data_IF_151462268574
#
_entry.id   IF_151462268574
#
_cell.length_a   1.000
_cell.length_b   1.000
_cell.length_c   1.000
_cell.angle_alpha   90.00
_cell.angle_beta   90.00
_cell.angle_gamma   90.00
#
_symmetry.space_group_name_H-M   'P 1'
#
loop_
_entity.id
_entity.type
_entity.pdbx_description
1 polymer ?
#
# COMPACT_ATOMS: atom_id res chain seq x y z
N UNK A 1 0.82 7.46 1.61
CA UNK A 1 0.55 6.21 1.85
C UNK A 1 1.60 5.15 2.62
N UNK A 2 1.60 4.52 4.01
CA UNK A 2 2.80 4.35 4.25
C UNK A 2 2.60 2.65 4.89
N UNK A 3 3.47 1.98 4.90
CA UNK A 3 3.49 0.71 5.26
C UNK A 3 4.68 -0.06 6.09
N UNK A 4 4.92 -0.62 7.44
CA UNK A 4 5.86 -0.76 8.56
C UNK A 4 6.21 -2.29 7.80
N UNK A 5 7.38 -2.14 7.21
CA UNK A 5 7.94 -3.86 6.66
C UNK A 5 8.62 -4.21 7.74
N UNK A 6 9.50 -3.61 8.37
CA UNK A 6 10.35 -4.09 9.45
C UNK A 6 10.25 -3.11 10.90
N UNK A 7 10.22 -3.87 12.06
CA UNK A 7 10.38 -3.47 13.27
C UNK A 7 9.61 -2.42 13.30
N UNK A 8 9.15 -1.38 13.85
CA UNK A 8 8.38 -0.43 14.87
C UNK A 8 8.20 1.10 14.14
N UNK A 9 7.26 1.71 13.63
CA UNK A 9 7.19 3.07 13.26
C UNK A 9 5.97 3.77 13.96
N UNK A 10 5.73 4.77 14.86
CA UNK A 10 5.41 5.60 15.36
C UNK A 10 4.95 6.57 13.97
N UNK A 11 3.22 6.34 14.13
CA UNK A 11 2.74 7.56 13.10
C UNK A 11 1.48 7.98 13.67
N UNK A 12 1.35 9.86 13.45
CA UNK A 12 0.61 10.43 13.89
C UNK A 12 -0.29 10.61 12.70
N UNK A 13 -1.55 10.51 12.55
CA UNK A 13 -2.88 11.15 11.53
C UNK A 13 -4.05 11.97 12.24
N UNK A 14 -3.98 12.83 12.04
CA UNK A 14 -4.90 13.87 12.43
C UNK A 14 -4.41 13.85 14.21
N UNK A 15 -5.67 13.85 14.84
CA UNK A 15 -5.65 13.71 16.35
C UNK A 15 -5.41 12.23 16.94
N UNK A 16 -4.98 10.83 15.78
CA UNK A 16 -4.58 9.44 16.26
C UNK A 16 -3.33 9.62 16.41
N UNK A 17 -2.73 9.09 17.36
CA UNK A 17 -1.24 8.33 16.89
C UNK A 17 -1.39 6.89 17.28
N UNK A 18 -0.63 5.91 16.20
CA UNK A 18 -0.73 4.43 16.13
C UNK A 18 0.84 3.80 16.19
N UNK A 19 1.53 2.82 16.94
CA UNK A 19 2.72 1.83 16.87
C UNK A 19 2.39 0.91 15.57
N UNK A 20 2.59 1.10 14.18
CA UNK A 20 3.08 0.52 13.19
C UNK A 20 3.82 -0.86 13.51
N UNK A 21 3.81 -2.30 13.42
CA UNK A 21 4.20 -3.11 13.56
C UNK A 21 4.19 -3.68 11.76
N UNK A 22 5.25 -4.60 11.36
CA UNK A 22 5.51 -5.47 10.16
C UNK A 22 3.58 -5.61 9.43
N UNK A 23 3.45 -5.01 8.60
CA UNK A 23 2.14 -5.30 7.68
C UNK A 23 1.39 -4.17 8.13
N UNK A 24 1.76 -3.64 9.13
CA UNK A 24 0.55 -2.46 9.43
C UNK A 24 0.72 -1.79 8.71
N UNK A 25 -0.51 -0.64 8.41
CA UNK A 25 -0.94 0.18 7.21
C UNK A 25 -1.52 1.93 7.63
N UNK A 26 -1.13 2.93 7.10
CA UNK A 26 -1.59 4.20 7.07
C UNK A 26 -1.80 4.68 6.05
N UNK A 27 -3.43 4.70 6.01
CA UNK A 27 -3.37 5.42 4.47
C UNK A 27 -3.79 7.35 4.70
N UNK A 28 -2.51 7.84 3.97
CA UNK A 28 -2.88 9.46 4.21
C UNK A 28 -3.76 10.29 3.07
N UNK A 29 -4.67 9.55 3.15
CA UNK A 29 -5.52 10.14 1.67
C UNK A 29 -6.27 11.22 2.04
N UNK A 30 -6.09 12.24 1.23
CA UNK A 30 -6.72 13.79 1.80
C UNK A 30 -8.41 12.99 1.56
N UNK A 31 -9.17 14.00 2.47
CA UNK A 31 -10.29 14.10 2.79
C UNK A 31 -10.82 14.31 2.08
N UNK A 32 -11.58 13.47 1.26
CA UNK A 32 -12.44 13.81 -0.27
C UNK A 32 -11.84 14.89 -1.04
N UNK A 33 -11.78 14.27 -2.33
CA UNK A 33 -11.43 15.20 -4.03
C UNK A 33 -12.61 16.18 -4.46
N UNK A 34 -13.68 16.56 -3.85
CA UNK A 34 -14.22 17.54 -4.47
C UNK A 34 -14.04 18.99 -4.39
N UNK A 35 -12.63 19.34 -4.30
CA UNK A 35 -12.31 20.42 -4.39
C UNK A 35 -11.22 20.21 -5.70
N UNK A 36 -11.45 20.52 -6.83
CA UNK A 36 -10.73 21.44 -7.98
C UNK A 36 -10.48 22.97 -7.64
N UNK A 37 -10.09 22.84 -6.42
CA UNK A 37 -9.18 24.37 -5.78
C UNK A 37 -7.79 24.17 -5.89
N UNK A 38 -7.85 24.92 -6.87
CA UNK A 38 -5.85 25.80 -6.73
C UNK A 38 -6.04 26.30 -6.20
N UNK A 39 -4.79 26.96 -5.31
CA UNK A 39 -4.24 26.98 -3.77
C UNK A 39 -4.97 28.38 -3.98
N UNK A 40 -5.41 29.07 -2.48
CA UNK A 40 -5.41 30.32 -2.30
C UNK A 40 -5.89 30.99 -0.62
N UNK A 41 -5.93 29.92 0.49
CA UNK A 41 -6.50 30.37 1.49
C UNK A 41 -5.87 29.07 2.80
N UNK A 42 -5.47 30.03 3.65
CA UNK A 42 -4.57 28.94 4.85
C UNK A 42 -5.57 28.47 6.01
N UNK A 43 -6.79 28.68 5.28
CA UNK A 43 -8.00 28.30 6.49
C UNK A 43 -9.06 26.73 6.05
N UNK A 44 -7.99 25.93 4.95
CA UNK A 44 -8.40 24.94 4.24
C UNK A 44 -8.01 23.67 3.88
N UNK A 45 -7.08 23.26 4.48
CA UNK A 45 -6.34 22.37 4.38
C UNK A 45 -7.15 21.10 4.30
N UNK A 46 -7.84 20.42 3.39
CA UNK A 46 -8.46 19.13 3.50
C UNK A 46 -7.25 18.26 3.48
N UNK A 47 -6.30 17.96 3.54
CA UNK A 47 -5.27 17.16 3.72
C UNK A 47 -5.42 15.88 5.05
N UNK A 48 -4.47 14.87 5.31
CA UNK A 48 -4.48 14.47 6.60
C UNK A 48 -3.27 15.04 6.93
N UNK A 49 -3.42 15.55 7.96
CA UNK A 49 -2.36 16.11 9.36
C UNK A 49 -1.53 14.50 9.50
N UNK A 50 -0.24 14.39 9.09
CA UNK A 50 0.21 13.11 9.53
C UNK A 50 2.39 13.35 10.06
N UNK A 51 2.63 12.91 10.38
CA UNK A 51 4.25 12.81 11.13
C UNK A 51 4.33 11.16 11.26
N UNK A 52 5.65 10.91 11.03
CA UNK A 52 5.82 9.91 11.27
C UNK A 52 7.49 9.25 12.64
N UNK A 53 7.83 8.99 13.26
CA UNK A 53 8.87 8.43 13.78
C UNK A 53 9.50 6.97 13.92
N UNK A 54 10.51 6.60 13.07
CA UNK A 54 11.22 5.67 13.59
C UNK A 54 11.68 4.74 14.85
N UNK A 55 11.29 4.28 15.60
CA UNK A 55 11.40 3.80 16.93
C UNK A 55 12.19 2.30 16.89
N UNK A 56 12.00 1.47 16.32
CA UNK A 56 12.60 0.71 16.06
C UNK A 56 14.66 0.77 15.55
N UNK A 57 15.19 -0.23 16.08
CA UNK A 57 16.42 -0.39 15.77
C UNK A 57 17.16 -0.27 13.99
N UNK A 58 16.10 -1.11 13.33
CA UNK A 58 16.04 -1.32 11.91
C UNK A 58 14.76 -1.18 11.46
N UNK A 59 14.40 -0.16 11.18
CA UNK A 59 12.97 0.34 10.67
C UNK A 59 12.67 0.18 9.17
N UNK A 60 12.53 -0.40 8.08
CA UNK A 60 12.11 -0.23 6.87
C UNK A 60 10.52 0.07 6.58
N UNK A 61 9.93 0.89 6.05
CA UNK A 61 9.10 1.46 5.24
C UNK A 61 8.88 1.32 4.14
N UNK A 62 7.33 1.30 3.51
CA UNK A 62 7.22 1.52 1.90
C UNK A 62 6.25 2.26 2.22
N UNK A 63 6.59 3.19 1.07
CA UNK A 63 5.93 4.11 0.84
C UNK A 63 5.41 4.41 -0.78
N UNK A 64 3.96 4.45 -1.00
CA UNK A 64 2.98 5.10 -2.39
C UNK A 64 2.67 6.19 -2.11
N UNK A 65 3.18 6.83 -3.03
CA UNK A 65 2.55 8.75 -3.17
C UNK A 65 1.97 8.55 -4.97
N UNK A 66 0.96 9.24 -4.62
CA UNK A 66 0.17 9.33 -6.34
C UNK A 66 -0.08 10.63 -6.26
N UNK A 67 -0.13 11.63 -7.19
CA UNK A 67 0.48 10.99 -8.14
C UNK A 67 2.13 10.70 -8.35
N UNK A 68 2.67 10.50 -9.53
CA UNK A 68 4.28 9.92 -9.40
C UNK A 68 5.38 11.58 -8.98
N UNK A 69 6.26 11.80 -8.99
CA UNK A 69 7.51 12.78 -8.78
C UNK A 69 7.50 13.58 -7.57
N UNK A 70 6.87 13.15 -6.09
CA UNK A 70 7.06 13.15 -5.09
C UNK A 70 8.68 12.86 -4.38
N UNK A 71 8.95 11.77 -5.54
CA UNK A 71 10.20 11.54 -5.29
C UNK A 71 11.84 12.50 -4.98
N UNK A 72 11.24 13.41 -6.55
CA UNK A 72 12.09 14.47 -6.61
C UNK A 72 12.35 15.03 -5.10
N UNK A 73 11.33 15.32 -4.22
CA UNK A 73 11.82 16.19 -2.87
C UNK A 73 13.06 15.09 -2.13
N UNK A 74 12.96 13.96 -2.30
CA UNK A 74 13.86 13.18 -1.69
C UNK A 74 15.28 13.08 -2.73
N UNK A 75 14.92 13.22 -3.75
CA UNK A 75 16.03 13.58 -4.63
C UNK A 75 17.15 15.12 -4.38
N UNK A 76 16.17 16.03 -4.25
CA UNK A 76 16.66 17.18 -3.65
C UNK A 76 17.41 18.05 -2.26
N UNK A 77 16.60 16.63 -1.42
CA UNK A 77 16.82 16.75 0.27
C UNK A 77 17.74 16.07 0.09
N UNK A 78 17.98 14.95 -0.53
CA UNK A 78 19.01 13.82 -0.47
C UNK A 78 20.48 13.70 -0.83
N UNK A 79 21.29 12.81 -0.39
CA UNK A 79 22.67 12.84 -1.47
C UNK A 79 22.63 11.11 -1.88
N UNK A 80 23.30 11.43 -2.75
CA UNK A 80 23.81 9.62 -3.08
C UNK A 80 24.35 9.20 -2.25
N UNK A 81 23.77 8.14 -2.19
CA UNK A 81 24.20 6.65 -1.41
C UNK A 81 24.54 5.64 -1.67
N UNK A 82 25.34 4.70 -1.90
CA UNK A 82 25.91 3.25 -2.34
C UNK A 82 25.88 2.27 -1.51
N UNK A 83 25.84 2.72 0.09
CA UNK A 83 25.78 1.62 1.47
C UNK A 83 25.09 0.92 1.08
N UNK A 84 24.77 -0.34 1.82
CA UNK A 84 23.90 -1.38 1.99
C UNK A 84 22.92 -0.92 3.06
N UNK A 85 23.32 -0.09 3.52
CA UNK A 85 22.37 0.14 5.12
C UNK A 85 22.60 1.77 5.38
N UNK A 86 21.37 2.06 5.96
CA UNK A 86 21.72 3.44 6.11
C UNK A 86 23.07 4.01 6.94
N UNK A 87 23.69 5.12 7.04
CA UNK A 87 24.71 5.66 8.16
C UNK A 87 24.22 5.65 9.47
N UNK A 88 25.16 5.87 10.42
CA UNK A 88 24.75 6.84 11.59
C UNK A 88 23.68 8.11 11.91
N UNK A 89 23.33 8.07 12.55
CA UNK A 89 22.82 9.57 12.30
C UNK A 89 23.33 10.63 12.79
N UNK A 90 23.73 11.55 11.82
CA UNK A 90 24.70 12.71 11.88
C UNK A 90 23.38 14.15 12.15
N UNK A 91 23.00 14.36 13.72
CA UNK A 91 21.81 15.19 13.34
C UNK A 91 22.51 16.16 13.01
N UNK A 92 23.68 17.40 13.30
CA UNK A 92 24.24 18.34 12.71
C UNK A 92 24.39 18.43 11.36
N UNK A 93 24.02 17.54 10.54
CA UNK A 93 23.97 17.57 9.00
C UNK A 93 22.61 17.66 8.51
N UNK A 94 21.93 16.87 9.29
CA UNK A 94 20.47 16.85 9.01
C UNK A 94 19.86 17.94 9.12
N UNK A 95 20.18 18.84 10.41
CA UNK A 95 19.42 19.70 10.58
C UNK A 95 19.86 21.26 9.88
N UNK A 96 21.12 21.34 9.42
CA UNK A 96 21.88 22.20 8.61
C UNK A 96 20.97 21.94 7.21
N UNK A 97 21.29 20.69 7.02
CA UNK A 97 19.97 20.68 5.46
C UNK A 97 18.54 21.49 5.72
N UNK A 98 18.43 20.95 6.64
CA UNK A 98 16.53 21.19 7.14
C UNK A 98 16.66 22.56 7.12
N UNK A 99 17.49 23.54 7.72
CA UNK A 99 17.43 25.07 7.61
C UNK A 99 18.06 25.69 6.05
N UNK A 100 18.42 24.98 5.33
CA UNK A 100 19.49 25.74 4.31
C UNK A 100 18.71 25.11 2.50
N UNK A 101 17.76 24.62 2.72
CA UNK A 101 16.63 24.48 1.79
C UNK A 101 15.87 23.35 1.39
N UNK A 102 14.51 23.46 2.65
CA UNK A 102 13.56 22.77 2.67
C UNK A 102 12.65 23.64 2.53
N UNK A 103 12.45 24.84 2.67
CA UNK A 103 11.57 25.75 2.63
C UNK A 103 10.97 25.98 0.99
N UNK A 104 12.04 25.81 -0.19
CA UNK A 104 12.25 26.06 -1.03
C UNK A 104 11.24 24.60 -1.74
N UNK A 105 11.85 23.41 -1.54
CA UNK A 105 11.75 22.20 -1.94
C UNK A 105 10.33 21.74 -1.31
N UNK A 106 9.80 21.60 -0.29
CA UNK A 106 8.09 21.77 0.48
C UNK A 106 7.38 22.32 -0.17
N UNK A 107 7.70 23.73 -0.66
CA UNK A 107 7.02 24.34 -0.90
C UNK A 107 6.40 23.54 -3.32
N UNK A 108 7.19 23.12 -3.33
CA UNK A 108 7.48 22.80 -4.81
C UNK A 108 6.84 21.28 -4.84
N UNK A 109 6.96 20.80 -3.50
CA UNK A 109 6.34 19.44 -3.86
C UNK A 109 5.04 19.12 -2.93
N UNK A 110 3.80 19.95 -2.61
CA UNK A 110 2.94 20.33 -1.87
C UNK A 110 3.21 19.98 -0.40
N UNK A 111 4.70 20.08 -0.02
CA UNK A 111 4.73 19.54 1.88
C UNK A 111 4.00 20.87 2.81
N UNK A 112 3.36 20.85 3.20
CA UNK A 112 2.45 22.10 3.57
C UNK A 112 2.94 21.74 5.77
N UNK A 113 3.94 22.47 6.24
CA UNK A 113 4.24 22.50 7.66
C UNK A 113 2.84 23.05 8.68
N UNK A 114 2.33 22.54 9.33
CA UNK A 114 1.87 22.31 10.34
C UNK A 114 2.81 22.46 12.05
N UNK A 115 3.62 23.59 12.14
CA UNK A 115 3.58 23.34 13.29
C UNK A 115 2.82 23.67 14.64
N UNK A 116 1.96 24.13 14.79
CA UNK A 116 0.80 24.35 15.78
C UNK A 116 0.04 23.27 16.05
N UNK A 117 -0.04 22.12 15.24
CA UNK A 117 -0.65 20.80 15.32
C UNK A 117 0.02 19.91 16.31
N UNK A 118 -0.84 19.88 17.49
CA UNK A 118 -0.54 18.87 18.67
C UNK A 118 -0.52 17.54 18.85
N UNK A 119 0.53 17.01 18.76
CA UNK A 119 1.01 15.61 18.31
C UNK A 119 0.11 15.14 19.93
N UNK A 120 -0.51 13.36 19.33
CA UNK A 120 -1.08 12.72 21.04
C UNK A 120 -0.24 11.64 21.30
N UNK A 121 -0.09 10.98 22.47
CA UNK A 121 0.48 9.60 22.35
C UNK A 121 -0.33 8.45 21.96
N UNK A 122 0.51 7.40 21.41
CA UNK A 122 -0.03 6.64 20.79
C UNK A 122 -1.12 5.58 21.87
N UNK A 123 -2.28 5.34 21.02
CA UNK A 123 -3.40 4.93 21.41
C UNK A 123 -3.17 3.07 21.26
N UNK A 124 -4.51 2.57 21.99
CA UNK A 124 -4.31 1.22 21.79
C UNK A 124 -4.69 1.02 20.23
N UNK A 125 -4.93 -0.04 19.90
CA UNK A 125 -5.61 -0.79 18.44
C UNK A 125 -7.07 -1.07 19.37
N UNK A 126 -7.99 -0.21 18.24
CA UNK A 126 -9.65 -0.68 19.14
C UNK A 126 -10.51 -1.00 18.35
N UNK A 127 -10.31 -2.02 17.00
CA UNK A 127 -10.42 -2.93 16.44
C UNK A 127 -11.53 -2.33 15.36
N UNK A 128 -11.72 -1.02 15.15
CA UNK A 128 -12.32 -0.07 14.12
C UNK A 128 -11.42 -0.05 13.09
N UNK A 129 -9.97 -0.74 13.76
CA UNK A 129 -8.33 0.04 12.47
C UNK A 129 -8.39 -1.44 11.65
N UNK A 130 -9.95 -2.91 12.11
CA UNK A 130 -9.67 -3.92 11.03
C UNK A 130 -10.57 -4.12 10.02
N UNK A 131 -11.45 -2.67 9.65
CA UNK A 131 -11.96 -2.17 8.14
C UNK A 131 -11.54 -1.65 7.64
N UNK A 132 -12.06 -1.36 5.98
CA UNK A 132 -11.82 -0.34 5.55
C UNK A 132 -12.91 0.27 5.59
N UNK A 133 -12.65 1.71 5.24
CA UNK A 133 -13.52 3.42 5.89
C UNK A 133 -14.87 3.56 5.20
N UNK A 134 -14.85 2.81 3.71
CA UNK A 134 -15.72 2.79 2.77
C UNK A 134 -16.12 4.04 1.85
N UNK A 135 -15.25 4.26 2.33
CA UNK A 135 -14.87 6.56 1.62
C UNK A 135 -13.46 6.59 1.87
N UNK A 136 -12.90 7.22 0.48
CA UNK A 136 -11.92 7.90 1.44
C UNK A 136 -11.42 8.99 2.01
N UNK A 137 -10.92 8.41 3.18
CA UNK A 137 -10.80 9.43 4.10
C UNK A 137 -9.46 8.93 5.06
N UNK A 138 -8.54 9.44 5.71
CA UNK A 138 -7.27 9.01 6.12
C UNK A 138 -7.88 8.04 7.26
N UNK A 139 -6.67 6.37 7.53
CA UNK A 139 -7.32 5.10 8.26
C UNK A 139 -5.77 4.57 8.64
N UNK A 140 -5.56 3.68 9.70
CA UNK A 140 -5.10 2.75 9.80
C UNK A 140 -5.55 1.44 9.59
N UNK A 141 -5.04 0.81 9.11
CA UNK A 141 -5.25 -0.72 9.03
C UNK A 141 -4.25 -1.46 9.69
N UNK A 142 -4.82 -2.46 10.50
CA UNK A 142 -4.05 -3.27 11.21
C UNK A 142 -3.38 -4.85 10.57
N UNK A 143 -2.57 -5.11 10.20
CA UNK A 143 -1.98 -6.21 9.52
C UNK A 143 -2.94 -7.28 9.76
N UNK A 144 -3.46 -8.14 8.55
CA UNK A 144 -4.29 -9.00 8.41
C UNK A 144 -5.66 -8.83 9.03
N UNK A 145 -6.34 -7.99 9.34
CA UNK A 145 -7.61 -8.01 10.04
C UNK A 145 -8.59 -7.20 9.31
N UNK A 146 -8.01 -6.75 8.15
CA UNK A 146 -9.32 -6.15 6.99
C UNK A 146 -9.60 -7.28 6.26
N UNK A 147 -10.74 -6.53 5.25
CA UNK A 147 -11.20 -7.19 4.46
C UNK A 147 -10.37 -8.40 3.79
N UNK A 148 -10.55 -9.65 3.45
CA UNK A 148 -9.91 -10.48 2.72
C UNK A 148 -10.83 -11.38 1.78
N UNK A 149 -10.14 -12.35 1.06
CA UNK A 149 -10.89 -12.66 0.22
C UNK A 149 -9.94 -14.10 -0.49
N UNK A 150 -10.11 -15.71 -0.68
CA UNK A 150 -9.22 -16.35 -1.13
C UNK A 150 -9.87 -17.22 -2.50
N UNK A 151 -8.51 -17.23 -3.33
CA UNK A 151 -9.01 -17.58 -4.93
C UNK A 151 -8.43 -18.56 -5.43
N UNK A 152 -8.62 -20.08 -5.18
CA UNK A 152 -7.29 -21.00 -5.70
C UNK A 152 -6.36 -21.18 -4.68
N UNK A 153 -6.21 -20.96 -3.66
CA UNK A 153 -5.10 -21.15 -2.77
C UNK A 153 -4.98 -19.28 -2.63
N UNK A 154 -4.87 -19.11 -3.11
CA UNK A 154 -3.88 -17.25 -2.96
C UNK A 154 -5.39 -16.25 -2.31
N UNK A 155 -4.91 -16.17 -1.11
CA UNK A 155 -5.27 -15.21 -0.59
C UNK A 155 -5.05 -13.59 -0.83
N UNK A 156 -5.97 -13.08 -0.81
CA UNK A 156 -5.82 -11.34 -1.47
C UNK A 156 -6.21 -10.51 -0.63
N UNK A 157 -5.82 -9.53 -0.17
CA UNK A 157 -5.95 -8.08 0.59
C UNK A 157 -5.92 -6.70 0.50
N UNK A 158 -7.14 -6.66 0.61
CA UNK A 158 -6.93 -4.70 -0.21
C UNK A 158 -6.43 -4.10 1.31
N UNK A 159 -5.72 -3.07 0.71
CA UNK A 159 -5.57 -1.95 1.48
C UNK A 159 -5.92 -0.50 1.13
N UNK A 160 -6.22 -0.89 -0.08
CA UNK A 160 -7.37 0.36 -0.87
C UNK A 160 -7.98 -0.33 -2.29
N UNK A 161 -9.13 -0.30 -2.57
CA UNK A 161 -9.88 -0.73 -3.93
C UNK A 161 -10.01 0.68 -5.23
N UNK A 162 -9.88 0.26 -5.70
CA UNK A 162 -10.10 0.84 -6.73
C UNK A 162 -11.49 2.02 -7.18
N UNK A 163 -12.59 1.18 -6.26
CA UNK A 163 -13.52 2.03 -6.30
C UNK A 163 -13.81 2.98 -5.30
N UNK A 164 -12.78 2.97 -4.06
CA UNK A 164 -12.66 3.82 -2.90
C UNK A 164 -11.87 4.79 -3.25
N UNK A 165 -10.68 4.32 -4.02
CA UNK A 165 -9.79 5.86 -5.06
C UNK A 165 -10.85 6.38 -5.65
N UNK A 166 -11.70 6.43 -6.17
CA UNK A 166 -12.53 7.36 -7.02
C UNK A 166 -11.71 6.42 -8.69
N UNK A 167 -11.60 5.12 -8.75
CA UNK A 167 -10.95 4.73 -9.76
C UNK A 167 -9.85 5.13 -10.23
N UNK A 168 -8.45 5.70 -9.45
CA UNK A 168 -7.07 5.62 -9.03
C UNK A 168 -6.39 5.02 -8.98
N UNK A 169 -6.46 4.33 -8.14
CA UNK A 169 -5.53 3.32 -8.24
C UNK A 169 -5.94 2.15 -6.62
N UNK A 170 -5.09 1.21 -6.72
CA UNK A 170 -5.80 -0.30 -6.20
C UNK A 170 -4.43 -0.54 -5.35
N UNK A 171 -4.50 -0.91 -3.78
CA UNK A 171 -3.59 -1.52 -3.40
C UNK A 171 -3.63 -2.79 -2.58
N UNK A 172 -3.25 -3.73 -2.55
CA UNK A 172 -3.26 -5.14 -1.60
C UNK A 172 -2.08 -5.67 -2.08
N UNK A 173 -1.78 -6.85 -0.81
CA UNK A 173 -1.11 -8.16 -1.07
C UNK A 173 -2.25 -8.88 -1.58
N UNK A 174 -0.74 -9.92 -2.23
CA UNK A 174 -0.94 -11.33 -2.83
C UNK A 174 -0.17 -12.19 -2.04
N UNK A 175 -1.02 -13.62 -0.71
CA UNK A 175 -0.08 -14.07 -0.15
C UNK A 175 -0.53 -15.75 -0.73
N UNK A 176 0.53 -16.46 -1.05
CA UNK A 176 0.09 -18.07 -1.39
C UNK A 176 1.27 -18.44 -1.24
N UNK A 177 1.03 -19.82 -1.66
CA UNK A 177 2.49 -21.19 -2.07
C UNK A 177 2.40 -21.73 -3.48
N UNK A 178 3.42 -22.35 -3.27
CA UNK A 178 3.62 -23.55 -4.58
C UNK A 178 3.56 -24.67 -3.88
N UNK A 179 3.10 -25.39 -3.07
CA UNK A 179 2.31 -26.17 -2.64
C UNK A 179 1.26 -26.61 -3.63
N UNK A 180 0.52 -24.84 -3.55
CA UNK A 180 -0.92 -24.93 -4.27
C UNK A 180 -0.56 -24.71 -5.47
N UNK A 181 -1.06 -25.53 -6.95
CA UNK A 181 -1.34 -25.73 -8.11
C UNK A 181 -1.89 -24.02 -8.02
N UNK A 182 -1.48 -22.68 -8.54
CA UNK A 182 -2.49 -21.75 -8.77
C UNK A 182 -2.92 -21.51 -9.47
N UNK A 183 -4.01 -21.89 -10.28
CA UNK A 183 -4.14 -21.55 -11.28
C UNK A 183 -4.90 -20.50 -11.64
N UNK A 184 -5.33 -19.72 -10.45
CA UNK A 184 -5.90 -18.16 -11.27
C UNK A 184 -4.82 -17.46 -11.61
N UNK A 185 -3.34 -17.18 -11.39
CA UNK A 185 -2.48 -16.41 -11.46
C UNK A 185 -1.74 -17.17 -12.74
N UNK A 186 -1.58 -18.31 -12.64
CA UNK A 186 -1.06 -19.05 -13.50
C UNK A 186 -1.67 -19.07 -15.19
N UNK A 187 -0.99 -19.17 -16.05
CA UNK A 187 -1.07 -19.15 -17.85
C UNK A 187 -2.02 -18.19 -18.17
N UNK A 188 -1.24 -16.66 -17.35
CA UNK A 188 -0.68 -15.34 -18.08
C UNK A 188 -1.90 -14.33 -18.41
N UNK A 189 -2.07 -13.58 -17.31
CA UNK A 189 -2.80 -12.35 -17.23
C UNK A 189 -2.71 -11.03 -17.85
N UNK A 190 -3.26 -10.11 -19.06
CA UNK A 190 -2.57 -8.58 -19.44
C UNK A 190 -3.95 -7.92 -18.71
N UNK A 191 -3.43 -6.88 -18.49
CA UNK A 191 -3.92 -5.29 -18.82
C UNK A 191 -3.83 -4.58 -19.21
N UNK A 192 -4.29 -4.42 -20.36
CA UNK A 192 -3.93 -3.49 -21.31
C UNK A 192 -3.74 -1.76 -21.06
N UNK A 193 -4.41 -1.63 -19.89
CA UNK A 193 -4.86 0.18 -19.56
C UNK A 193 -4.43 0.12 -18.27
N UNK A 194 -3.67 -0.82 -17.17
CA UNK A 194 -3.46 -0.58 -15.86
C UNK A 194 -1.71 -0.87 -16.25
N UNK A 195 -1.25 0.12 -15.24
CA UNK A 195 0.14 -0.18 -14.70
C UNK A 195 0.07 -1.35 -13.75
N UNK A 196 0.92 -1.42 -13.19
CA UNK A 196 1.14 -2.81 -12.04
C UNK A 196 2.80 -2.50 -11.42
N UNK A 197 2.47 -2.35 -10.13
CA UNK A 197 3.71 -2.48 -9.68
C UNK A 197 3.81 -3.73 -8.32
N UNK A 198 5.27 -4.24 -8.19
CA UNK A 198 4.93 -5.12 -7.40
C UNK A 198 6.21 -5.17 -6.64
N UNK A 199 6.13 -5.17 -4.92
CA UNK A 199 7.46 -5.70 -4.58
C UNK A 199 6.99 -7.02 -3.57
N UNK A 200 7.85 -7.90 -3.33
CA UNK A 200 7.91 -8.68 -3.28
C UNK A 200 8.72 -9.28 -1.35
N UNK A 201 7.78 -8.81 -0.54
CA UNK A 201 7.91 -8.72 0.99
C UNK A 201 8.79 -10.32 1.42
N UNK A 202 8.04 -11.28 1.26
CA UNK A 202 8.64 -12.23 1.30
C UNK A 202 8.55 -13.39 0.30
N UNK A 203 9.46 -14.18 0.47
CA UNK A 203 9.86 -15.77 -0.67
C UNK A 203 9.96 -14.96 -2.41
N UNK A 204 9.71 -15.37 -3.18
CA UNK A 204 10.15 -15.39 -4.45
C UNK A 204 9.26 -15.72 -5.57
N UNK A 205 8.94 -14.37 -6.86
CA UNK A 205 8.23 -14.76 -7.65
C UNK A 205 8.48 -14.91 -8.52
N UNK A 206 8.37 -15.43 -9.81
CA UNK A 206 8.64 -14.76 -10.94
C UNK A 206 7.19 -14.30 -11.68
N UNK A 207 8.13 -13.11 -12.34
CA UNK A 207 7.61 -12.68 -13.29
C UNK A 207 7.87 -12.43 -14.81
N UNK A 208 7.31 -13.20 -15.59
CA UNK A 208 7.83 -13.26 -16.87
C UNK A 208 8.00 -11.59 -17.29
N UNK A 209 9.14 -11.18 -18.41
CA UNK A 209 8.89 -9.71 -19.17
C UNK A 209 8.29 -9.77 -20.27
N UNK A 210 7.27 -9.20 -20.14
CA UNK A 210 6.07 -8.64 -21.24
C UNK A 210 4.99 -8.00 -20.91
N UNK A 211 3.86 -7.84 -21.51
CA UNK A 211 2.84 -7.15 -21.08
C UNK A 211 1.43 -8.15 -20.46
N UNK A 212 1.88 -9.68 -20.07
CA UNK A 212 0.78 -10.29 -18.99
C UNK A 212 1.94 -10.78 -17.79
N UNK A 213 0.72 -10.82 -16.93
CA UNK A 213 1.59 -11.70 -15.32
C UNK A 213 1.48 -13.14 -15.37
N UNK A 214 2.37 -14.16 -15.61
CA UNK A 214 2.28 -15.59 -15.05
C UNK A 214 3.10 -15.51 -13.94
N UNK A 215 1.94 -15.47 -12.90
CA UNK A 215 2.62 -15.41 -11.41
C UNK A 215 3.16 -16.80 -10.93
N UNK A 216 4.03 -17.62 -10.82
CA UNK A 216 4.15 -18.31 -10.33
C UNK A 216 5.13 -18.47 -9.09
N UNK A 217 4.07 -18.84 -7.86
CA UNK A 217 5.00 -19.26 -6.86
C UNK A 217 6.32 -20.05 -6.84
N UNK A 218 7.13 -19.37 -5.99
CA UNK A 218 8.37 -20.37 -6.25
C UNK A 218 8.64 -20.78 -4.72
N UNK A 219 8.28 -20.44 -3.89
CA UNK A 219 8.46 -20.22 -2.08
C UNK A 219 7.59 -21.08 -1.61
N UNK A 220 7.10 -22.11 -0.58
CA UNK A 220 6.25 -22.26 0.26
C UNK A 220 5.21 -21.41 0.82
N UNK A 221 6.01 -19.97 0.75
CA UNK A 221 5.26 -19.01 1.59
C UNK A 221 5.65 -17.68 0.44
N UNK A 222 4.91 -17.19 -0.06
CA UNK A 222 4.92 -15.56 -0.70
C UNK A 222 4.07 -14.71 0.00
N UNK A 223 4.65 -13.32 -0.34
CA UNK A 223 3.70 -12.56 -0.47
C UNK A 223 4.44 -10.75 -1.25
N UNK A 224 3.24 -10.49 -1.66
CA UNK A 224 3.80 -9.59 -2.52
C UNK A 224 2.76 -8.29 -2.40
N UNK A 225 3.44 -7.36 -2.58
CA UNK A 225 2.24 -6.10 -2.35
C UNK A 225 2.22 -5.45 -3.97
N UNK A 226 1.19 -5.40 -4.31
CA UNK A 226 0.55 -4.82 -5.30
C UNK A 226 -0.04 -3.38 -5.25
N UNK A 227 0.19 -2.67 -6.10
CA UNK A 227 -0.04 -1.41 -6.47
C UNK A 227 -0.57 -1.45 -8.29
N UNK A 228 -1.82 -0.66 -8.49
CA UNK A 228 -1.73 -0.68 -9.51
C UNK A 228 -2.67 0.93 -9.89
N UNK A 229 -3.00 1.45 -11.33
CA UNK A 229 -3.27 2.75 -10.90
C UNK A 229 -3.39 2.32 -12.91
N UNK A 230 -5.47 2.56 -13.66
CA UNK A 230 -6.14 2.42 -12.24
C UNK A 230 -6.50 1.19 -11.84
N UNK A 231 -7.73 0.70 -10.91
CA UNK A 231 -7.92 -0.52 -9.92
C UNK A 231 -7.83 -1.86 -11.47
N UNK A 232 -6.25 -2.83 -10.54
CA UNK A 232 -6.13 -3.70 -11.47
C UNK A 232 -5.79 -5.33 -10.63
N UNK A 233 -5.32 -6.10 -10.47
CA UNK A 233 -5.20 -7.20 -10.30
C UNK A 233 -5.49 -7.70 -9.54
N UNK A 234 -5.43 -6.82 -8.14
CA UNK A 234 -5.68 -7.12 -6.67
C UNK A 234 -7.08 -6.75 -6.39
N UNK A 235 -7.56 -5.89 -7.38
CA UNK A 235 -9.73 -5.71 -7.55
C UNK A 235 -10.01 -7.13 -8.26
N UNK A 236 -9.78 -7.33 -9.00
CA UNK A 236 -9.93 -8.82 -9.48
C UNK A 236 -10.14 -9.56 -8.64
N UNK A 237 -8.69 -10.22 -8.62
CA UNK A 237 -8.94 -10.79 -7.55
C UNK A 237 -9.74 -11.17 -6.46
N UNK A 238 -9.91 -10.10 -5.78
CA UNK A 238 -10.98 -9.70 -4.36
C UNK A 238 -12.16 -9.93 -4.71
N UNK A 239 -12.19 -9.15 -6.45
CA UNK A 239 -13.84 -9.33 -6.40
C UNK A 239 -14.27 -10.47 -7.15
N UNK A 240 -13.31 -11.72 -7.62
CA UNK A 240 -13.41 -12.61 -7.76
C UNK A 240 -13.63 -13.98 -6.46
N UNK A 241 -12.92 -13.66 -5.23
CA UNK A 241 -12.58 -14.33 -3.99
C UNK A 241 -13.96 -14.13 -3.19
N UNK A 242 -13.96 -12.86 -3.13
CA UNK A 242 -15.11 -12.05 -2.13
C UNK A 242 -16.44 -12.64 -1.50
N UNK A 243 -16.71 -14.14 -1.78
CA UNK A 243 -17.91 -14.67 -1.92
C UNK A 243 -16.96 -15.58 -0.79
N UNK A 244 -16.05 -16.08 -0.63
CA UNK A 244 -15.29 -16.79 -0.03
C UNK A 244 -14.68 -15.91 1.17
N UNK A 245 -14.91 -15.15 1.95
CA UNK A 245 -14.09 -14.27 2.56
C UNK A 245 -13.00 -15.36 3.59
N UNK A 246 -11.92 -14.53 3.80
CA UNK A 246 -10.96 -15.69 4.69
C UNK A 246 -11.00 -15.28 6.17
N UNK A 247 -12.42 -15.67 6.69
CA UNK A 247 -12.74 -14.88 7.80
C UNK A 247 -12.43 -15.08 8.93
N UNK A 248 -11.12 -15.74 9.40
CA UNK A 248 -10.10 -15.36 10.16
C UNK A 248 -9.13 -14.64 10.40
N UNK A 249 -9.17 -13.87 11.90
CA UNK A 249 -8.54 -12.51 12.22
C UNK A 249 -7.00 -13.28 11.77
N UNK A 250 -5.65 -12.41 11.58
CA UNK A 250 -4.56 -13.01 11.49
C UNK A 250 -4.62 -14.28 10.53
N UNK A 251 -5.70 -14.86 10.49
CA UNK A 251 -5.31 -15.75 9.12
C UNK A 251 -4.23 -15.61 8.07
N UNK A 252 -3.50 -16.51 7.90
CA UNK A 252 -2.54 -16.74 6.99
C UNK A 252 -3.12 -17.67 6.02
N UNK A 253 -2.33 -18.10 4.64
CA UNK A 253 -2.98 -18.38 3.59
C UNK A 253 -3.87 -20.02 3.93
N UNK A 254 -4.66 -20.53 3.50
CA UNK A 254 -5.52 -22.12 3.44
C UNK A 254 -4.42 -22.83 3.79
N UNK A 255 -5.33 -24.19 4.46
CA UNK A 255 -4.11 -25.34 4.76
C UNK A 255 -3.80 -26.00 2.55
N UNK A 256 -5.02 -26.07 2.31
CA UNK A 256 -5.54 -26.19 0.86
C UNK A 256 -6.20 -25.65 0.26
N UNK A 257 -5.69 -25.76 -1.49
CA UNK A 257 -6.04 -24.84 -2.42
C UNK A 257 -7.88 -24.65 -2.19
N UNK A 258 -8.86 -23.69 -2.62
CA UNK A 258 -10.13 -24.02 -3.04
C UNK A 258 -10.19 -24.44 -4.75
N UNK A 259 -11.00 -25.72 -4.69
CA UNK A 259 -11.14 -25.23 -6.26
C UNK A 259 -11.64 -23.97 -7.00
N UNK A 260 -11.10 -24.09 -8.27
CA UNK A 260 -11.33 -22.82 -9.34
C UNK A 260 -11.44 -22.91 -10.01
N UNK A 261 -12.33 -22.39 -11.13
CA UNK A 261 -12.08 -22.64 -12.51
C UNK A 261 -11.95 -21.39 -13.01
N UNK A 262 -10.89 -20.81 -14.12
CA UNK A 262 -10.01 -20.01 -14.41
C UNK A 262 -10.93 -19.06 -15.62
N UNK A 263 -11.70 -20.13 -16.29
CA UNK A 263 -12.80 -19.33 -16.93
C UNK A 263 -13.76 -18.53 -16.56
N UNK A 264 -14.03 -18.80 -15.41
CA UNK A 264 -15.34 -17.98 -14.49
C UNK A 264 -14.24 -16.70 -14.12
N UNK A 265 -13.25 -16.00 -14.25
CA UNK A 265 -12.74 -15.06 -14.59
C UNK A 265 -13.40 -13.94 -15.81
N UNK A 266 -13.97 -14.48 -16.46
CA UNK A 266 -14.30 -14.00 -18.16
C UNK A 266 -15.76 -13.03 -17.83
N UNK A 267 -16.23 -13.51 -16.54
CA UNK A 267 -17.64 -12.75 -16.09
C UNK A 267 -17.19 -11.12 -15.43
N UNK A 268 -15.81 -11.20 -15.19
CA UNK A 268 -15.28 -10.03 -14.57
C UNK A 268 -14.92 -8.94 -15.88
N UNK A 269 -14.34 -9.91 -17.32
CA UNK A 269 -13.61 -8.88 -18.04
C UNK A 269 -14.09 -7.72 -18.36
N UNK A 270 -15.89 -7.31 -18.44
CA UNK A 270 -16.01 -6.13 -18.68
C UNK A 270 -15.97 -5.32 -17.72
N UNK A 271 -15.99 -5.53 -16.52
CA UNK A 271 -15.30 -4.61 -15.36
C UNK A 271 -14.07 -3.69 -14.94
N UNK A 272 -12.94 -5.06 -15.14
CA UNK A 272 -11.48 -4.77 -15.22
C UNK A 272 -10.41 -4.99 -16.94
N UNK A 273 -11.09 -5.10 -17.80
CA UNK A 273 -10.76 -4.57 -18.59
C UNK A 273 -9.30 -5.20 -19.16
N UNK A 274 -9.26 -7.04 -18.88
CA UNK A 274 -8.12 -7.75 -18.68
C UNK A 274 -7.97 -8.94 -19.98
N UNK A 275 -7.48 -9.86 -20.42
CA UNK A 275 -7.60 -10.44 -21.17
C UNK A 275 -6.78 -11.66 -20.48
N UNK A 276 -7.22 -12.91 -20.49
CA UNK A 276 -6.95 -14.38 -20.33
C UNK A 276 -5.91 -15.02 -21.74
N UNK A 277 -4.86 -14.96 -21.40
CA UNK A 277 -4.38 -16.15 -22.59
C UNK A 277 -4.59 -17.54 -22.14
#
# INVERSE_FOLDING_TARGET
>A
MTFCIKSQLKVWLNDQCKILNPGDYASLAPASQNSRAFVHHTDHFKGAIHAYQFIGGHTEIFGIITPAGFEHMFRGLGESYAGPMWPDADLERVAEKLNTGVANVMTEFDVIPVSNHKLVEPQPWSGSENQLPGSQKPYFLRNRTGSSAVLGGTVVRPYVTGAKSGNRYSLATLEGSNQFETQVLSGGIRFPGVDHCFYVSDGYLELPAGTYFDIKPVSSYFKVFMYSQPGGLGDLVYAAGKDKPHTGLNCMIPDSPSLFDREKLSQYKSKFKFDLM
#
